data_IF_774225756668
#
_entry.id   IF_774225756668
#
_cell.length_a   1.000
_cell.length_b   1.000
_cell.length_c   1.000
_cell.angle_alpha   90.00
_cell.angle_beta   90.00
_cell.angle_gamma   90.00
#
_symmetry.space_group_name_H-M   'P 1'
#
loop_
_entity.id
_entity.type
_entity.pdbx_description
1 polymer ?
#
# COMPACT_ATOMS: atom_id res chain seq x y z
N UNK A 1 26.34 -11.48 -25.84
CA UNK A 1 27.04 -12.42 -24.67
C UNK A 1 28.33 -11.53 -24.41
N UNK A 2 28.82 -11.34 -23.37
CA UNK A 2 30.45 -11.43 -22.90
C UNK A 2 31.33 -12.16 -22.35
N UNK A 3 32.39 -12.24 -23.33
CA UNK A 3 33.24 -13.73 -22.98
C UNK A 3 34.27 -13.22 -21.40
N UNK A 4 34.86 -13.92 -21.25
CA UNK A 4 35.82 -13.77 -20.26
C UNK A 4 36.57 -13.21 -20.56
N UNK A 5 37.25 -12.18 -19.90
CA UNK A 5 38.31 -11.14 -20.24
C UNK A 5 38.26 -9.78 -20.50
N UNK A 6 36.91 -9.83 -20.88
CA UNK A 6 36.67 -8.21 -21.75
C UNK A 6 36.43 -7.37 -21.03
N UNK A 7 36.51 -7.33 -19.18
CA UNK A 7 37.21 -5.83 -18.50
C UNK A 7 35.95 -5.42 -17.93
N UNK A 8 34.39 -5.82 -18.69
CA UNK A 8 33.23 -5.16 -18.44
C UNK A 8 32.46 -5.89 -16.79
N UNK A 9 32.43 -4.35 -16.04
CA UNK A 9 31.60 -5.38 -14.94
C UNK A 9 30.26 -6.25 -15.11
N UNK A 10 30.20 -7.13 -14.71
CA UNK A 10 29.36 -8.23 -15.10
C UNK A 10 28.16 -7.50 -14.16
N UNK A 11 27.28 -7.26 -14.03
CA UNK A 11 25.74 -7.05 -13.20
C UNK A 11 25.48 -7.60 -11.92
N UNK A 12 25.64 -7.09 -11.00
CA UNK A 12 25.32 -7.82 -10.08
C UNK A 12 24.30 -8.78 -9.69
N UNK A 13 23.83 -9.39 -10.70
CA UNK A 13 23.17 -10.24 -10.60
C UNK A 13 23.51 -11.74 -11.38
N UNK A 14 24.78 -11.94 -11.55
CA UNK A 14 25.78 -12.73 -11.55
C UNK A 14 26.59 -12.99 -10.25
N UNK A 15 26.66 -12.01 -9.53
CA UNK A 15 27.48 -11.82 -8.48
C UNK A 15 26.73 -12.56 -7.28
N UNK A 16 25.65 -12.67 -7.08
CA UNK A 16 24.62 -13.63 -6.40
C UNK A 16 24.73 -15.10 -6.00
N UNK A 17 26.34 -15.43 -5.66
CA UNK A 17 26.86 -16.46 -5.41
C UNK A 17 26.53 -17.33 -3.97
N UNK A 18 26.03 -16.68 -3.15
CA UNK A 18 25.17 -17.13 -1.89
C UNK A 18 23.90 -17.69 -1.81
N UNK A 19 23.66 -18.92 -2.13
CA UNK A 19 22.05 -19.32 -1.75
C UNK A 19 21.65 -19.58 -0.44
N UNK A 20 20.69 -18.77 0.27
CA UNK A 20 20.37 -19.44 1.27
C UNK A 20 18.82 -20.22 1.34
N UNK A 21 18.86 -21.52 1.53
CA UNK A 21 17.25 -22.24 1.35
C UNK A 21 17.17 -22.54 3.18
N UNK A 22 15.97 -22.33 3.01
CA UNK A 22 15.47 -23.15 4.57
C UNK A 22 14.49 -24.30 3.74
N UNK A 23 13.49 -25.05 4.15
CA UNK A 23 13.10 -25.97 4.02
C UNK A 23 11.90 -25.84 4.51
N UNK A 24 10.33 -25.40 3.94
CA UNK A 24 9.62 -25.14 4.83
C UNK A 24 7.92 -26.40 4.38
N UNK A 25 7.31 -27.03 5.61
CA UNK A 25 6.17 -27.09 5.20
C UNK A 25 5.31 -26.26 4.71
N UNK A 26 4.48 -27.17 4.27
CA UNK A 26 3.10 -26.49 3.51
C UNK A 26 2.67 -24.86 4.49
N UNK A 27 2.25 -25.33 5.88
CA UNK A 27 1.51 -24.50 6.89
C UNK A 27 2.56 -23.39 6.90
N UNK A 28 4.08 -23.72 6.75
CA UNK A 28 4.83 -22.72 7.53
C UNK A 28 5.30 -21.45 5.91
N UNK A 29 4.80 -22.18 4.71
CA UNK A 29 4.54 -21.43 3.71
C UNK A 29 3.55 -20.25 3.77
N UNK A 30 2.38 -21.13 3.68
CA UNK A 30 0.87 -19.85 3.86
C UNK A 30 1.47 -18.99 5.08
N UNK A 31 1.40 -19.52 6.48
CA UNK A 31 1.92 -18.41 7.37
C UNK A 31 2.95 -17.56 6.39
N UNK A 32 3.62 -17.54 5.74
CA UNK A 32 4.78 -16.98 5.39
C UNK A 32 4.53 -15.58 4.24
N UNK A 33 3.40 -16.40 3.30
CA UNK A 33 2.78 -15.69 2.05
C UNK A 33 1.67 -14.79 2.94
N UNK A 34 1.11 -15.00 3.87
CA UNK A 34 -0.25 -14.35 4.42
C UNK A 34 0.63 -13.39 5.26
N UNK A 35 1.92 -12.94 5.85
CA UNK A 35 3.18 -12.28 6.36
C UNK A 35 3.10 -11.28 5.19
N UNK A 36 3.36 -11.53 3.65
CA UNK A 36 3.83 -10.87 2.88
C UNK A 36 2.89 -9.76 2.58
N UNK A 37 1.56 -10.78 2.47
CA UNK A 37 0.27 -9.94 2.02
C UNK A 37 -0.01 -8.81 2.75
N UNK A 38 -0.02 -9.08 4.17
CA UNK A 38 -0.40 -8.29 5.43
C UNK A 38 1.06 -7.03 5.63
N UNK A 39 2.30 -7.62 5.21
CA UNK A 39 3.21 -6.51 4.70
C UNK A 39 3.08 -5.66 3.99
N UNK A 40 1.76 -5.76 3.16
CA UNK A 40 1.69 -4.90 1.24
C UNK A 40 2.25 -5.14 0.43
N UNK A 41 3.45 -6.38 0.16
CA UNK A 41 4.49 -7.59 -0.66
C UNK A 41 3.23 -7.92 -1.25
N UNK A 42 3.47 -8.31 -2.85
CA UNK A 42 2.88 -8.50 -3.65
C UNK A 42 3.25 -10.50 -3.94
N UNK A 43 4.19 -10.51 -3.09
CA UNK A 43 4.78 -12.41 -3.03
C UNK A 43 5.37 -12.05 -1.55
N UNK A 44 5.64 -13.51 -1.38
CA UNK A 44 6.56 -14.26 -0.21
C UNK A 44 7.91 -13.44 -0.96
N UNK A 45 8.55 -13.41 -1.84
CA UNK A 45 9.63 -13.40 -2.15
C UNK A 45 9.74 -12.32 -2.38
N UNK A 46 8.80 -10.61 -2.52
CA UNK A 46 9.00 -9.78 -2.84
C UNK A 46 9.65 -9.11 -1.27
N UNK A 47 8.64 -10.26 -0.18
CA UNK A 47 8.48 -9.48 1.23
C UNK A 47 9.97 -9.99 1.65
N UNK A 48 10.66 -11.34 0.99
CA UNK A 48 12.29 -11.86 1.67
C UNK A 48 13.21 -11.33 1.09
N UNK A 49 12.98 -10.83 -0.11
CA UNK A 49 13.97 -9.85 -0.56
C UNK A 49 14.08 -8.59 0.49
N UNK A 50 13.06 -7.64 0.69
CA UNK A 50 13.13 -6.48 1.76
C UNK A 50 13.33 -6.95 3.09
N UNK A 51 13.25 -8.25 3.59
CA UNK A 51 13.60 -8.47 4.74
C UNK A 51 14.82 -8.54 5.25
N UNK A 52 15.75 -9.19 4.20
CA UNK A 52 16.58 -9.54 4.01
C UNK A 52 17.53 -8.03 4.41
N UNK A 53 17.27 -7.22 3.43
CA UNK A 53 17.92 -6.23 3.17
C UNK A 53 16.88 -4.94 4.88
N UNK A 54 16.41 -5.12 5.73
CA UNK A 54 15.92 -4.53 6.47
C UNK A 54 14.51 -3.50 5.98
N UNK A 55 13.95 -3.78 4.81
CA UNK A 55 13.08 -2.49 4.39
C UNK A 55 11.56 -3.39 4.57
N UNK A 56 11.53 -4.29 5.57
CA UNK A 56 10.09 -4.56 5.42
C UNK A 56 8.77 -3.62 6.02
N UNK A 57 9.79 -2.88 6.88
CA UNK A 57 9.30 -1.52 7.58
C UNK A 57 8.63 -0.42 7.34
N UNK A 58 9.17 -0.22 5.98
CA UNK A 58 9.14 1.11 5.20
C UNK A 58 8.05 0.96 4.41
N UNK A 59 7.53 -0.38 3.49
CA UNK A 59 5.89 -0.10 2.74
C UNK A 59 4.98 -0.02 3.73
N UNK A 60 4.69 -0.95 4.87
CA UNK A 60 4.07 -1.24 5.50
C UNK A 60 3.69 0.71 5.83
N UNK A 61 4.66 1.13 6.69
CA UNK A 61 4.65 2.83 7.09
C UNK A 61 4.49 3.49 5.49
N UNK A 62 4.58 3.65 4.40
CA UNK A 62 4.06 3.98 3.66
C UNK A 62 2.38 3.96 2.87
N UNK A 63 2.06 2.80 3.20
CA UNK A 63 0.73 2.62 2.80
C UNK A 63 -0.08 2.88 4.24
N UNK A 64 0.19 2.87 5.76
CA UNK A 64 -0.37 3.48 6.87
C UNK A 64 -0.49 4.99 6.53
N UNK A 65 0.37 5.71 6.02
CA UNK A 65 0.85 6.96 5.76
C UNK A 65 -0.39 7.23 4.44
N UNK A 66 -0.73 6.74 3.70
CA UNK A 66 -1.63 7.12 2.99
C UNK A 66 -3.19 6.56 2.93
N UNK A 67 -3.18 5.55 3.67
CA UNK A 67 -4.81 5.16 4.45
C UNK A 67 -4.96 6.06 4.73
N UNK A 68 -4.32 6.69 5.99
CA UNK A 68 -4.24 8.03 7.09
C UNK A 68 -4.65 9.25 6.51
N UNK A 69 -3.80 9.48 5.32
CA UNK A 69 -4.28 10.49 4.31
C UNK A 69 -5.28 10.94 4.23
N UNK A 70 -6.09 9.80 3.19
CA UNK A 70 -7.31 9.64 2.90
C UNK A 70 -8.74 9.75 3.88
N UNK A 71 -8.55 9.11 5.06
CA UNK A 71 -9.05 8.62 6.39
C UNK A 71 -9.40 10.41 7.01
N UNK A 72 -8.29 11.59 6.70
CA UNK A 72 -8.05 12.72 7.16
C UNK A 72 -8.94 13.55 6.62
N UNK A 73 -8.81 13.32 4.92
CA UNK A 73 -10.10 13.92 4.21
C UNK A 73 -11.56 13.99 3.95
N UNK A 74 -11.50 12.18 4.38
CA UNK A 74 -13.03 11.85 4.54
C UNK A 74 -13.42 12.51 5.81
N UNK A 75 -12.89 12.86 6.65
CA UNK A 75 -13.09 13.49 8.42
C UNK A 75 -13.50 14.53 7.78
N UNK A 76 -12.66 15.33 7.10
CA UNK A 76 -12.47 16.97 7.05
C UNK A 76 -14.09 17.14 6.12
N UNK A 77 -14.31 16.39 5.08
CA UNK A 77 -15.38 16.65 4.01
C UNK A 77 -16.12 16.29 4.99
N UNK A 78 -16.36 15.29 5.73
CA UNK A 78 -17.86 15.30 6.78
C UNK A 78 -17.96 15.98 7.80
N UNK A 79 -16.95 16.83 8.02
CA UNK A 79 -17.08 18.00 9.04
C UNK A 79 -17.32 19.04 8.42
N UNK A 80 -17.20 19.26 7.34
CA UNK A 80 -18.40 20.42 6.73
C UNK A 80 -19.65 20.37 6.15
N UNK A 81 -19.74 18.91 5.79
CA UNK A 81 -21.28 19.10 5.32
C UNK A 81 -22.28 19.32 7.15
N UNK A 82 -21.68 18.59 8.01
CA UNK A 82 -22.24 18.61 9.76
C UNK A 82 -21.80 20.43 10.34
N UNK A 83 -21.11 20.67 9.94
CA UNK A 83 -20.97 22.12 10.35
C UNK A 83 -22.04 23.09 9.43
N UNK A 84 -22.08 22.56 8.39
CA UNK A 84 -23.01 23.23 7.46
C UNK A 84 -24.87 23.17 8.06
N UNK A 85 -24.68 21.92 8.20
CA UNK A 85 -26.37 21.54 8.36
C UNK A 85 -26.80 21.73 9.91
N UNK A 86 -25.49 22.12 10.95
CA UNK A 86 -25.82 22.55 11.90
C UNK A 86 -25.92 23.97 12.12
N UNK A 87 -26.08 24.68 10.72
CA UNK A 87 -26.51 26.00 10.93
C UNK A 87 -27.42 26.79 10.16
N UNK A 88 -28.12 25.41 9.85
CA UNK A 88 -29.33 26.36 9.33
C UNK A 88 -30.82 25.10 9.88
N UNK A 89 -31.44 25.32 10.32
CA UNK A 89 -32.93 24.45 10.83
C UNK A 89 -33.75 23.70 9.52
N UNK A 90 -33.31 24.24 8.25
CA UNK A 90 -33.58 23.71 6.99
C UNK A 90 -32.42 24.08 6.17
N UNK A 91 -31.40 23.26 5.74
CA UNK A 91 -30.31 23.15 5.00
C UNK A 91 -30.90 22.74 3.48
N UNK A 92 -30.74 23.47 2.78
CA UNK A 92 -30.53 23.64 1.22
C UNK A 92 -29.34 22.91 0.60
N UNK A 93 -28.93 22.07 0.07
CA UNK A 93 -27.64 21.81 -0.38
C UNK A 93 -27.44 23.03 -1.63
N UNK A 94 -26.31 23.24 -1.63
CA UNK A 94 -25.73 24.69 -2.38
C UNK A 94 -24.88 24.03 -3.06
N UNK A 95 -24.15 24.27 -4.57
CA UNK A 95 -23.64 23.27 -5.92
C UNK A 95 -22.26 23.42 -4.94
N UNK A 96 -21.59 23.46 -3.88
CA UNK A 96 -20.48 23.66 -2.99
C UNK A 96 -20.93 22.17 -2.13
N UNK A 97 -21.96 22.30 -1.49
CA UNK A 97 -22.18 20.75 -0.64
C UNK A 97 -21.96 19.56 -1.77
N UNK A 98 -23.11 19.91 -2.68
CA UNK A 98 -22.82 18.66 -3.99
C UNK A 98 -21.21 17.89 -4.09
N UNK A 99 -20.70 19.99 -4.49
CA UNK A 99 -18.80 19.22 -4.91
C UNK A 99 -18.10 18.86 -3.71
N UNK A 100 -18.72 19.03 -2.70
CA UNK A 100 -17.90 18.41 -1.18
C UNK A 100 -18.29 16.68 -1.26
N UNK A 101 -19.56 16.21 -1.02
CA UNK A 101 -20.02 14.68 -1.47
C UNK A 101 -19.50 14.22 -2.64
N UNK A 102 -19.50 14.75 -3.86
CA UNK A 102 -18.65 14.53 -4.84
C UNK A 102 -17.24 13.87 -4.39
N UNK A 103 -16.12 14.85 -3.91
CA UNK A 103 -15.17 14.60 -3.62
C UNK A 103 -14.90 13.14 -2.47
N UNK A 104 -15.85 13.26 -1.40
CA UNK A 104 -16.02 12.63 -0.52
C UNK A 104 -16.12 11.02 -1.55
N UNK A 105 -17.16 11.09 -2.14
CA UNK A 105 -17.42 10.06 -2.66
C UNK A 105 -16.07 9.42 -3.50
N UNK A 106 -15.43 10.03 -4.14
CA UNK A 106 -14.58 9.65 -4.82
C UNK A 106 -13.24 9.36 -4.43
N UNK A 107 -13.06 9.63 -3.29
CA UNK A 107 -11.57 9.52 -1.92
C UNK A 107 -12.30 8.18 -0.90
N UNK A 108 -13.72 8.03 -1.29
CA UNK A 108 -14.12 6.50 -0.66
C UNK A 108 -13.84 5.72 -1.07
N UNK A 109 -14.22 6.12 -2.83
CA UNK A 109 -14.18 4.95 -3.82
C UNK A 109 -12.26 4.53 -4.28
N UNK A 110 -11.75 5.58 -4.09
CA UNK A 110 -9.86 5.32 -4.39
C UNK A 110 -9.58 4.54 -3.49
N UNK A 111 -9.72 5.27 -1.22
CA UNK A 111 -9.88 4.32 -0.30
C UNK A 111 -10.09 2.63 -0.49
N UNK A 112 -11.54 2.55 -1.06
CA UNK A 112 -11.77 0.83 -1.00
C UNK A 112 -11.43 -0.08 -2.44
N UNK A 113 -10.56 0.80 -3.63
CA UNK A 113 -9.76 0.34 -4.35
C UNK A 113 -8.38 0.00 -3.83
N UNK A 114 -7.67 0.66 -3.23
CA UNK A 114 -6.36 0.51 -2.12
C UNK A 114 -6.40 -0.56 -1.27
N UNK A 115 -7.59 -0.71 -0.69
CA UNK A 115 -8.22 -1.55 0.21
C UNK A 115 -8.24 -3.05 -0.61
N UNK A 116 -8.98 -2.80 -1.69
CA UNK A 116 -9.04 -4.47 -2.60
C UNK A 116 -7.77 -5.00 -3.19
N UNK A 117 -7.05 -3.78 -4.01
CA UNK A 117 -5.30 -4.36 -4.21
C UNK A 117 -4.45 -4.66 -2.80
N UNK A 118 -4.96 -4.22 -2.17
CA UNK A 118 -4.10 -4.76 -0.93
C UNK A 118 -4.17 -6.08 -0.44
N UNK A 119 -5.57 -6.48 -0.49
CA UNK A 119 -6.32 -8.04 0.10
C UNK A 119 -6.44 -9.01 -1.53
N UNK A 120 -5.47 -9.03 -2.42
CA UNK A 120 -5.32 -9.65 -3.90
C UNK A 120 -4.01 -10.30 -3.74
#
# INVERSE_FOLDING_TARGET
MARAGDGKERSDSRQADQRMTKRLTLTERAVFEERALMAGFPSGQAYLSAFILGQTGEEIRLQQIKALGHLGKVGANLNQIAKRLNRSPAPELIPADLQVIAELRDVVQALGAEIREGLK
#
